data_IF_688538729180
#
_entry.id   IF_688538729180
#
_cell.length_a   1.000
_cell.length_b   1.000
_cell.length_c   1.000
_cell.angle_alpha   90.00
_cell.angle_beta   90.00
_cell.angle_gamma   90.00
#
_symmetry.space_group_name_H-M   'P 1'
#
loop_
_entity.id
_entity.type
_entity.pdbx_description
1 polymer ?
2 polymer ?
3 non-polymer ?
4 non-polymer ?
5 water ?
#
# COMPACT_ATOMS: atom_id res chain seq x y z
N UNK A 55 29.79 -24.66 16.78
CA UNK A 55 28.50 -24.45 16.13
C UNK A 55 27.36 -25.13 16.89
N UNK A 56 26.24 -24.41 17.08
CA UNK A 56 25.03 -24.88 17.77
C UNK A 56 24.39 -26.02 16.97
N UNK A 57 24.17 -27.17 17.64
CA UNK A 57 23.61 -28.35 17.00
C UNK A 57 22.08 -28.39 17.04
N UNK A 58 21.53 -28.70 15.87
CA UNK A 58 20.12 -28.95 15.58
C UNK A 58 20.10 -30.17 14.66
N UNK A 59 19.32 -31.21 15.04
CA UNK A 59 19.28 -32.47 14.31
C UNK A 59 18.95 -32.28 12.82
N UNK A 60 19.71 -32.94 11.90
CA UNK A 60 19.48 -32.77 10.46
C UNK A 60 18.05 -33.06 10.00
N UNK A 61 17.31 -33.91 10.74
CA UNK A 61 15.92 -34.29 10.47
C UNK A 61 14.99 -33.04 10.57
N UNK A 62 15.33 -32.05 11.43
CA UNK A 62 14.55 -30.80 11.59
C UNK A 62 14.55 -30.03 10.26
N UNK A 63 15.74 -29.89 9.62
CA UNK A 63 15.90 -29.23 8.32
C UNK A 63 15.12 -29.94 7.21
N UNK A 64 15.09 -31.28 7.25
CA UNK A 64 14.42 -32.11 6.25
C UNK A 64 12.89 -32.02 6.45
N UNK A 65 12.40 -32.21 7.70
CA UNK A 65 10.96 -32.15 8.04
C UNK A 65 10.38 -30.75 7.77
N UNK A 66 11.08 -29.66 8.17
CA UNK A 66 10.63 -28.28 7.91
C UNK A 66 10.58 -27.99 6.41
N UNK A 67 11.52 -28.56 5.67
CA UNK A 67 11.61 -28.45 4.21
C UNK A 67 10.46 -29.18 3.54
N UNK A 68 9.99 -30.29 4.15
CA UNK A 68 8.86 -31.10 3.69
C UNK A 68 7.56 -30.33 3.97
N UNK A 69 7.39 -29.82 5.21
CA UNK A 69 6.23 -29.03 5.65
C UNK A 69 6.08 -27.80 4.74
N UNK A 70 7.21 -27.12 4.43
CA UNK A 70 7.27 -25.95 3.54
C UNK A 70 6.92 -26.35 2.10
N UNK A 71 7.42 -27.51 1.63
CA UNK A 71 7.16 -28.03 0.28
C UNK A 71 5.66 -28.31 0.13
N UNK A 72 5.06 -28.99 1.13
CA UNK A 72 3.64 -29.34 1.18
C UNK A 72 2.76 -28.09 1.21
N UNK A 73 3.13 -27.10 2.06
CA UNK A 73 2.41 -25.84 2.23
C UNK A 73 2.46 -24.95 0.99
N UNK A 74 3.66 -24.72 0.43
CA UNK A 74 3.83 -23.84 -0.73
C UNK A 74 3.32 -24.45 -2.03
N UNK A 75 3.34 -25.80 -2.18
CA UNK A 75 2.77 -26.45 -3.38
C UNK A 75 1.27 -26.16 -3.37
N UNK A 76 0.61 -26.37 -2.20
CA UNK A 76 -0.81 -26.10 -1.93
C UNK A 76 -1.18 -24.66 -2.31
N UNK A 77 -0.29 -23.68 -2.01
CA UNK A 77 -0.46 -22.26 -2.33
C UNK A 77 -0.45 -22.05 -3.87
N UNK A 78 0.59 -22.58 -4.55
CA UNK A 78 0.77 -22.48 -6.01
C UNK A 78 -0.40 -23.17 -6.74
N UNK A 79 -0.80 -24.37 -6.28
CA UNK A 79 -1.89 -25.15 -6.85
C UNK A 79 -3.22 -24.37 -6.67
N UNK A 80 -3.48 -23.83 -5.47
CA UNK A 80 -4.70 -23.07 -5.15
C UNK A 80 -4.89 -21.83 -6.01
N UNK A 81 -3.82 -21.04 -6.23
CA UNK A 81 -3.88 -19.82 -7.05
C UNK A 81 -4.10 -20.21 -8.53
N UNK A 82 -3.45 -21.30 -9.00
CA UNK A 82 -3.58 -21.79 -10.38
C UNK A 82 -4.96 -22.41 -10.65
N UNK A 83 -5.52 -23.17 -9.67
CA UNK A 83 -6.80 -23.85 -9.79
C UNK A 83 -8.02 -22.92 -9.62
N UNK A 84 -7.82 -21.75 -8.98
CA UNK A 84 -8.90 -20.79 -8.74
C UNK A 84 -8.73 -19.53 -9.60
N UNK A 85 -9.70 -19.28 -10.50
CA UNK A 85 -9.74 -18.14 -11.42
C UNK A 85 -9.97 -16.82 -10.66
N UNK A 86 -10.52 -16.91 -9.42
CA UNK A 86 -10.79 -15.77 -8.54
C UNK A 86 -9.50 -15.20 -7.95
N UNK A 87 -8.42 -15.99 -7.95
CA UNK A 87 -7.11 -15.59 -7.45
C UNK A 87 -6.16 -15.27 -8.63
N UNK A 88 -6.71 -15.06 -9.84
CA UNK A 88 -5.92 -14.74 -11.03
C UNK A 88 -5.75 -13.22 -11.18
N UNK A 89 -5.13 -12.61 -10.15
CA UNK A 89 -4.83 -11.19 -10.08
C UNK A 89 -3.31 -11.02 -9.89
N UNK A 90 -2.69 -9.89 -10.35
CA UNK A 90 -1.22 -9.73 -10.20
C UNK A 90 -0.68 -10.02 -8.79
N UNK A 91 -1.38 -9.54 -7.73
CA UNK A 91 -0.97 -9.72 -6.32
C UNK A 91 -0.76 -11.20 -5.97
N UNK A 92 -1.74 -12.07 -6.29
CA UNK A 92 -1.65 -13.52 -6.04
C UNK A 92 -0.60 -14.18 -6.94
N UNK A 93 -0.34 -13.61 -8.13
CA UNK A 93 0.69 -14.11 -9.05
C UNK A 93 2.09 -13.79 -8.48
N UNK A 94 2.21 -12.66 -7.77
CA UNK A 94 3.46 -12.27 -7.10
C UNK A 94 3.62 -13.05 -5.79
N UNK A 95 2.48 -13.49 -5.19
CA UNK A 95 2.42 -14.34 -4.00
C UNK A 95 2.88 -15.75 -4.42
N UNK A 96 2.54 -16.15 -5.67
CA UNK A 96 2.90 -17.42 -6.29
C UNK A 96 4.40 -17.52 -6.51
N UNK A 97 5.04 -16.44 -7.02
CA UNK A 97 6.49 -16.40 -7.23
C UNK A 97 7.21 -16.41 -5.88
N UNK A 98 6.61 -15.74 -4.87
CA UNK A 98 7.13 -15.69 -3.50
C UNK A 98 7.01 -17.08 -2.86
N UNK A 99 5.95 -17.83 -3.19
CA UNK A 99 5.74 -19.20 -2.71
C UNK A 99 6.78 -20.14 -3.33
N UNK A 100 7.12 -19.94 -4.63
CA UNK A 100 8.14 -20.72 -5.36
C UNK A 100 9.49 -20.46 -4.67
N UNK A 101 9.82 -19.17 -4.44
CA UNK A 101 11.04 -18.69 -3.78
C UNK A 101 11.19 -19.27 -2.37
N UNK A 102 10.08 -19.29 -1.58
CA UNK A 102 10.04 -19.86 -0.23
C UNK A 102 10.30 -21.36 -0.24
N UNK A 103 9.59 -22.09 -1.13
CA UNK A 103 9.68 -23.54 -1.34
C UNK A 103 11.09 -23.92 -1.76
N UNK A 104 11.63 -23.27 -2.80
CA UNK A 104 12.97 -23.50 -3.37
C UNK A 104 14.08 -23.27 -2.34
N UNK A 105 13.91 -22.31 -1.40
CA UNK A 105 14.87 -22.01 -0.35
C UNK A 105 14.91 -23.18 0.65
N UNK A 106 13.74 -23.63 1.15
CA UNK A 106 13.61 -24.72 2.13
C UNK A 106 13.92 -26.08 1.52
N UNK A 107 13.60 -26.28 0.22
CA UNK A 107 13.87 -27.53 -0.51
C UNK A 107 15.39 -27.64 -0.68
N UNK A 108 16.06 -26.54 -1.07
CA UNK A 108 17.51 -26.50 -1.25
C UNK A 108 18.22 -26.66 0.08
N UNK A 109 17.73 -26.01 1.16
CA UNK A 109 18.31 -26.13 2.50
C UNK A 109 18.09 -27.53 3.08
N UNK A 110 16.95 -28.14 2.76
CA UNK A 110 16.60 -29.49 3.18
C UNK A 110 17.44 -30.53 2.45
N UNK A 111 17.56 -30.37 1.12
CA UNK A 111 18.35 -31.23 0.23
C UNK A 111 19.83 -31.15 0.59
N UNK A 112 20.33 -29.93 0.91
CA UNK A 112 21.72 -29.67 1.31
C UNK A 112 22.06 -30.45 2.58
N UNK A 113 21.12 -30.49 3.54
CA UNK A 113 21.26 -31.21 4.80
C UNK A 113 21.37 -32.72 4.52
N UNK A 114 20.56 -33.23 3.57
CA UNK A 114 20.57 -34.64 3.14
C UNK A 114 21.94 -34.94 2.49
N UNK A 115 22.43 -34.03 1.62
CA UNK A 115 23.72 -34.15 0.92
C UNK A 115 24.88 -34.17 1.95
N UNK A 116 24.89 -33.22 2.93
CA UNK A 116 25.92 -33.12 3.98
C UNK A 116 25.93 -34.40 4.85
N UNK A 117 24.74 -34.87 5.31
CA UNK A 117 24.60 -36.09 6.14
C UNK A 117 25.13 -37.32 5.36
N UNK A 118 24.88 -37.39 4.04
CA UNK A 118 25.34 -38.47 3.15
C UNK A 118 26.87 -38.50 3.08
N UNK A 119 27.52 -37.32 3.09
CA UNK A 119 28.99 -37.20 3.03
C UNK A 119 29.63 -37.57 4.36
N UNK A 120 28.94 -37.27 5.49
CA UNK A 120 29.39 -37.61 6.84
C UNK A 120 29.24 -39.12 7.08
N UNK A 121 28.35 -39.77 6.30
CA UNK A 121 28.08 -41.21 6.34
C UNK A 121 29.11 -41.96 5.47
N UNK A 122 29.44 -41.40 4.29
CA UNK A 122 30.41 -41.97 3.33
C UNK A 122 31.81 -41.45 3.64
N UNK A 125 35.64 -36.92 0.74
CA UNK A 125 35.38 -35.56 0.27
C UNK A 125 34.70 -35.55 -1.11
N UNK A 126 34.84 -36.65 -1.90
CA UNK A 126 34.29 -36.87 -3.25
C UNK A 126 34.74 -35.79 -4.27
N UNK A 127 35.90 -35.14 -4.01
CA UNK A 127 36.57 -34.11 -4.80
C UNK A 127 35.64 -32.89 -5.11
N UNK A 128 35.69 -32.37 -6.36
CA UNK A 128 34.96 -31.20 -6.85
C UNK A 128 33.43 -31.39 -6.89
N UNK A 129 32.94 -32.65 -6.97
CA UNK A 129 31.51 -32.99 -7.04
C UNK A 129 30.69 -32.32 -5.94
N UNK A 130 31.16 -32.41 -4.68
CA UNK A 130 30.49 -31.84 -3.50
C UNK A 130 30.49 -30.31 -3.54
N UNK A 131 31.60 -29.70 -3.99
CA UNK A 131 31.75 -28.25 -4.12
C UNK A 131 30.79 -27.74 -5.22
N UNK A 132 30.71 -28.49 -6.35
CA UNK A 132 29.82 -28.19 -7.48
C UNK A 132 28.35 -28.25 -7.07
N UNK A 133 27.97 -29.28 -6.29
CA UNK A 133 26.61 -29.49 -5.79
C UNK A 133 26.30 -28.39 -4.74
N UNK A 134 27.29 -28.02 -3.90
CA UNK A 134 27.15 -26.97 -2.89
C UNK A 134 26.90 -25.61 -3.55
N UNK A 135 27.69 -25.27 -4.60
CA UNK A 135 27.57 -24.02 -5.35
C UNK A 135 26.22 -23.92 -6.05
N UNK A 136 25.70 -25.04 -6.59
CA UNK A 136 24.40 -25.10 -7.28
C UNK A 136 23.27 -24.89 -6.23
N UNK A 137 23.33 -25.62 -5.09
CA UNK A 137 22.34 -25.50 -4.00
C UNK A 137 22.30 -24.04 -3.51
N UNK A 138 23.47 -23.47 -3.15
CA UNK A 138 23.62 -22.10 -2.66
C UNK A 138 23.18 -21.05 -3.70
N UNK A 139 23.31 -21.36 -5.01
CA UNK A 139 22.88 -20.49 -6.10
C UNK A 139 21.35 -20.43 -6.16
N UNK A 140 20.68 -21.58 -5.94
CA UNK A 140 19.21 -21.68 -5.93
C UNK A 140 18.67 -20.90 -4.72
N UNK A 141 19.31 -21.05 -3.53
CA UNK A 141 18.93 -20.33 -2.31
C UNK A 141 19.13 -18.82 -2.52
N UNK A 142 20.27 -18.42 -3.11
CA UNK A 142 20.57 -17.01 -3.38
C UNK A 142 19.57 -16.44 -4.36
N UNK A 143 19.32 -17.13 -5.50
CA UNK A 143 18.37 -16.74 -6.54
C UNK A 143 16.97 -16.57 -5.97
N UNK A 144 16.54 -17.54 -5.13
CA UNK A 144 15.22 -17.52 -4.49
C UNK A 144 15.13 -16.45 -3.39
N UNK A 145 16.25 -16.13 -2.70
CA UNK A 145 16.26 -15.06 -1.70
C UNK A 145 16.07 -13.72 -2.42
N UNK A 146 16.80 -13.51 -3.54
CA UNK A 146 16.69 -12.31 -4.36
C UNK A 146 15.29 -12.22 -4.97
N UNK A 147 14.74 -13.37 -5.44
CA UNK A 147 13.41 -13.47 -6.03
C UNK A 147 12.32 -13.20 -4.99
N UNK A 148 12.53 -13.61 -3.72
CA UNK A 148 11.57 -13.38 -2.65
C UNK A 148 11.53 -11.88 -2.30
N UNK A 149 12.71 -11.20 -2.32
CA UNK A 149 12.83 -9.75 -2.09
C UNK A 149 12.08 -9.03 -3.22
N UNK A 150 12.35 -9.43 -4.48
CA UNK A 150 11.73 -8.89 -5.69
C UNK A 150 10.23 -9.11 -5.69
N UNK A 151 9.75 -10.29 -5.24
CA UNK A 151 8.33 -10.64 -5.16
C UNK A 151 7.61 -9.75 -4.14
N UNK A 152 8.21 -9.56 -2.94
CA UNK A 152 7.65 -8.71 -1.88
C UNK A 152 7.63 -7.24 -2.34
N UNK A 153 8.68 -6.81 -3.09
CA UNK A 153 8.77 -5.47 -3.67
C UNK A 153 7.73 -5.32 -4.78
N UNK A 154 7.41 -6.42 -5.50
CA UNK A 154 6.42 -6.44 -6.56
C UNK A 154 5.02 -6.37 -5.97
N UNK A 155 4.80 -6.98 -4.77
CA UNK A 155 3.52 -6.90 -4.05
C UNK A 155 3.39 -5.46 -3.51
N UNK A 156 4.53 -4.83 -3.13
CA UNK A 156 4.60 -3.44 -2.66
C UNK A 156 4.24 -2.48 -3.79
N UNK A 157 4.75 -2.75 -5.00
CA UNK A 157 4.46 -1.99 -6.22
C UNK A 157 2.98 -2.20 -6.55
N UNK A 158 2.51 -3.46 -6.50
CA UNK A 158 1.12 -3.86 -6.75
C UNK A 158 0.16 -3.10 -5.84
N UNK A 159 0.43 -3.11 -4.52
CA UNK A 159 -0.41 -2.48 -3.50
C UNK A 159 -0.44 -0.97 -3.66
N UNK A 160 0.73 -0.32 -3.85
CA UNK A 160 0.80 1.14 -4.05
C UNK A 160 -0.04 1.58 -5.25
N UNK A 161 0.11 0.88 -6.38
CA UNK A 161 -0.60 1.21 -7.60
C UNK A 161 -2.07 0.79 -7.56
N UNK A 162 -2.45 -0.28 -6.83
CA UNK A 162 -3.88 -0.64 -6.73
C UNK A 162 -4.61 0.32 -5.78
N UNK A 163 -3.89 0.90 -4.79
CA UNK A 163 -4.46 1.84 -3.82
C UNK A 163 -4.71 3.19 -4.50
N UNK A 164 -3.72 3.72 -5.27
CA UNK A 164 -3.83 5.04 -5.89
C UNK A 164 -4.27 5.03 -7.36
N UNK A 165 -3.68 4.17 -8.22
CA UNK A 165 -4.03 4.16 -9.64
C UNK A 165 -4.61 2.78 -10.01
N UNK A 166 -5.68 2.38 -9.28
CA UNK A 166 -6.40 1.09 -9.37
C UNK A 166 -6.76 0.69 -10.81
N UNK A 167 -7.53 1.54 -11.51
CA UNK A 167 -8.00 1.30 -12.88
C UNK A 167 -6.84 1.31 -13.88
N UNK A 168 -5.86 2.22 -13.69
CA UNK A 168 -4.68 2.36 -14.56
C UNK A 168 -3.77 1.12 -14.48
N UNK A 169 -3.46 0.66 -13.25
CA UNK A 169 -2.62 -0.51 -12.98
C UNK A 169 -3.25 -1.80 -13.51
N UNK A 170 -4.59 -1.97 -13.33
CA UNK A 170 -5.35 -3.15 -13.77
C UNK A 170 -5.28 -3.34 -15.30
N UNK A 171 -5.36 -2.22 -16.07
CA UNK A 171 -5.31 -2.25 -17.53
C UNK A 171 -3.91 -2.61 -18.03
N UNK A 172 -2.86 -2.11 -17.35
CA UNK A 172 -1.45 -2.38 -17.68
C UNK A 172 -1.10 -3.82 -17.33
N UNK A 173 -1.27 -4.20 -16.04
CA UNK A 173 -0.91 -5.51 -15.51
C UNK A 173 -1.90 -6.61 -15.89
N UNK A 174 -1.66 -7.17 -17.09
CA UNK A 174 -2.42 -8.29 -17.64
C UNK A 174 -1.69 -9.57 -17.22
N UNK A 175 -2.31 -10.75 -17.41
CA UNK A 175 -1.73 -12.06 -17.08
C UNK A 175 -0.41 -12.24 -17.88
N UNK A 176 -0.36 -11.71 -19.12
CA UNK A 176 0.81 -11.73 -20.00
C UNK A 176 1.94 -10.85 -19.43
N UNK A 177 1.63 -9.56 -19.12
CA UNK A 177 2.62 -8.61 -18.59
C UNK A 177 3.17 -9.02 -17.23
N UNK A 178 2.30 -9.53 -16.32
CA UNK A 178 2.76 -9.99 -14.99
C UNK A 178 3.60 -11.26 -15.12
N UNK A 179 3.27 -12.09 -16.12
CA UNK A 179 3.99 -13.31 -16.45
C UNK A 179 5.40 -13.01 -16.93
N UNK A 180 5.54 -11.92 -17.72
CA UNK A 180 6.81 -11.42 -18.26
C UNK A 180 7.65 -10.85 -17.11
N UNK A 181 7.05 -10.00 -16.24
CA UNK A 181 7.70 -9.36 -15.10
C UNK A 181 8.26 -10.42 -14.13
N UNK A 182 7.44 -11.45 -13.76
CA UNK A 182 7.84 -12.55 -12.88
C UNK A 182 9.00 -13.33 -13.52
N UNK A 183 8.90 -13.61 -14.85
CA UNK A 183 9.95 -14.31 -15.61
C UNK A 183 11.24 -13.50 -15.64
N UNK A 184 11.14 -12.16 -15.79
CA UNK A 184 12.28 -11.23 -15.80
C UNK A 184 12.90 -11.13 -14.41
N UNK A 185 12.06 -11.19 -13.36
CA UNK A 185 12.49 -11.17 -11.95
C UNK A 185 13.34 -12.43 -11.71
N UNK A 186 12.79 -13.61 -12.04
CA UNK A 186 13.44 -14.90 -11.86
C UNK A 186 14.65 -15.07 -12.76
N UNK A 187 14.64 -14.50 -13.98
CA UNK A 187 15.79 -14.56 -14.90
C UNK A 187 16.95 -13.72 -14.36
N UNK A 188 16.67 -12.49 -13.89
CA UNK A 188 17.67 -11.59 -13.32
C UNK A 188 18.19 -12.12 -11.97
N UNK A 189 17.30 -12.76 -11.17
CA UNK A 189 17.65 -13.29 -9.86
C UNK A 189 18.45 -14.58 -9.97
N UNK A 190 18.22 -15.42 -11.01
CA UNK A 190 18.99 -16.65 -11.21
C UNK A 190 20.39 -16.28 -11.67
N UNK A 191 20.49 -15.29 -12.60
CA UNK A 191 21.75 -14.78 -13.13
C UNK A 191 22.55 -14.14 -11.98
N UNK A 192 21.91 -13.24 -11.19
CA UNK A 192 22.53 -12.57 -10.05
C UNK A 192 22.92 -13.57 -8.95
N UNK A 193 22.04 -14.53 -8.66
CA UNK A 193 22.24 -15.57 -7.66
C UNK A 193 23.46 -16.43 -7.92
N UNK A 194 23.65 -16.85 -9.19
CA UNK A 194 24.80 -17.67 -9.63
C UNK A 194 26.07 -16.83 -9.48
N UNK A 195 26.05 -15.56 -9.97
CA UNK A 195 27.15 -14.59 -9.91
C UNK A 195 27.57 -14.29 -8.47
N UNK A 196 26.57 -14.18 -7.56
CA UNK A 196 26.77 -13.90 -6.14
C UNK A 196 27.48 -15.04 -5.42
N UNK A 197 27.23 -16.29 -5.83
CA UNK A 197 27.85 -17.49 -5.24
C UNK A 197 29.28 -17.66 -5.80
N UNK A 198 29.53 -17.20 -7.05
CA UNK A 198 30.85 -17.23 -7.67
C UNK A 198 31.77 -16.29 -6.86
N UNK A 199 31.29 -15.06 -6.56
CA UNK A 199 32.00 -14.05 -5.79
C UNK A 199 31.46 -13.96 -4.35
N UNK A 200 31.15 -15.12 -3.74
CA UNK A 200 30.64 -15.20 -2.36
C UNK A 200 31.70 -14.71 -1.36
N UNK A 201 32.98 -14.98 -1.63
CA UNK A 201 34.12 -14.57 -0.80
C UNK A 201 34.34 -13.04 -0.88
N UNK A 202 33.82 -12.39 -1.94
CA UNK A 202 33.96 -10.94 -2.15
C UNK A 202 32.98 -10.17 -1.28
N UNK A 203 33.46 -9.04 -0.72
CA UNK A 203 32.70 -8.14 0.17
C UNK A 203 31.51 -7.51 -0.54
N UNK A 204 31.68 -7.11 -1.83
CA UNK A 204 30.68 -6.48 -2.67
C UNK A 204 29.34 -7.24 -2.72
N UNK A 205 29.40 -8.59 -2.80
CA UNK A 205 28.23 -9.47 -2.86
C UNK A 205 27.50 -9.49 -1.50
N UNK A 206 28.26 -9.69 -0.39
CA UNK A 206 27.74 -9.76 0.98
C UNK A 206 27.14 -8.40 1.36
N UNK A 207 27.81 -7.28 0.99
CA UNK A 207 27.33 -5.91 1.23
C UNK A 207 26.03 -5.66 0.42
N UNK A 208 25.95 -6.18 -0.82
CA UNK A 208 24.77 -6.04 -1.69
C UNK A 208 23.54 -6.73 -1.08
N UNK A 209 23.72 -7.94 -0.52
CA UNK A 209 22.63 -8.69 0.11
C UNK A 209 22.18 -8.02 1.41
N UNK A 210 23.14 -7.47 2.19
CA UNK A 210 22.89 -6.77 3.44
C UNK A 210 22.12 -5.46 3.15
N UNK A 211 22.51 -4.74 2.06
CA UNK A 211 21.85 -3.51 1.59
C UNK A 211 20.41 -3.83 1.18
N UNK A 212 20.21 -4.96 0.47
CA UNK A 212 18.90 -5.46 0.03
C UNK A 212 18.01 -5.81 1.22
N UNK A 213 18.62 -6.30 2.33
CA UNK A 213 17.88 -6.61 3.55
C UNK A 213 17.54 -5.31 4.28
N UNK A 214 18.49 -4.35 4.31
CA UNK A 214 18.30 -3.05 4.95
C UNK A 214 17.24 -2.24 4.19
N UNK A 215 17.10 -2.49 2.88
CA UNK A 215 16.08 -1.88 2.01
C UNK A 215 14.72 -2.43 2.44
N UNK A 216 14.63 -3.76 2.67
CA UNK A 216 13.42 -4.45 3.11
C UNK A 216 13.05 -4.04 4.54
N UNK A 217 14.06 -3.78 5.39
CA UNK A 217 13.88 -3.32 6.77
C UNK A 217 13.33 -1.89 6.75
N UNK A 218 13.91 -1.01 5.90
CA UNK A 218 13.47 0.38 5.71
C UNK A 218 12.05 0.43 5.13
N UNK A 219 11.71 -0.57 4.28
CA UNK A 219 10.40 -0.72 3.68
C UNK A 219 9.39 -1.13 4.75
N UNK A 220 9.79 -2.07 5.64
CA UNK A 220 8.96 -2.55 6.76
C UNK A 220 8.72 -1.41 7.74
N UNK A 221 9.77 -0.65 8.08
CA UNK A 221 9.72 0.49 9.00
C UNK A 221 8.76 1.56 8.49
N UNK A 222 8.85 1.90 7.19
CA UNK A 222 7.97 2.90 6.55
C UNK A 222 6.54 2.38 6.44
N UNK A 223 6.35 1.07 6.18
CA UNK A 223 5.02 0.46 6.06
C UNK A 223 4.34 0.36 7.41
N UNK A 224 5.10 0.03 8.49
CA UNK A 224 4.57 -0.05 9.84
C UNK A 224 4.19 1.35 10.34
N UNK A 225 5.00 2.37 9.96
CA UNK A 225 4.78 3.77 10.30
C UNK A 225 3.50 4.26 9.60
N UNK A 226 3.26 3.86 8.34
CA UNK A 226 2.07 4.26 7.60
C UNK A 226 0.81 3.49 8.01
N UNK A 227 0.85 2.14 7.93
CA UNK A 227 -0.31 1.27 8.19
C UNK A 227 -0.76 1.21 9.63
N UNK A 228 0.16 1.33 10.60
CA UNK A 228 -0.22 1.16 12.01
C UNK A 228 -0.07 2.44 12.84
N UNK A 229 1.07 3.14 12.75
CA UNK A 229 1.32 4.36 13.51
C UNK A 229 0.47 5.53 12.98
N UNK A 230 0.49 5.76 11.65
CA UNK A 230 -0.24 6.82 10.96
C UNK A 230 -1.61 6.33 10.45
N UNK A 231 -2.10 5.20 10.98
CA UNK A 231 -3.37 4.56 10.60
C UNK A 231 -4.54 5.54 10.60
N UNK A 232 -4.69 6.30 11.70
CA UNK A 232 -5.77 7.26 11.90
C UNK A 232 -5.45 8.65 11.31
N UNK A 233 -4.31 8.79 10.62
CA UNK A 233 -3.92 10.07 10.00
C UNK A 233 -4.40 10.16 8.55
N UNK A 234 -4.30 9.05 7.79
CA UNK A 234 -4.75 9.03 6.39
C UNK A 234 -5.89 8.03 6.13
N UNK A 235 -6.26 7.26 7.15
CA UNK A 235 -7.34 6.28 7.06
C UNK A 235 -8.70 6.92 7.21
N UNK A 236 -9.56 6.76 6.19
CA UNK A 236 -10.92 7.32 6.18
C UNK A 236 -11.85 6.49 7.09
N UNK A 237 -12.63 7.18 7.93
CA UNK A 237 -13.61 6.58 8.84
C UNK A 237 -14.96 6.48 8.13
N UNK A 239 -17.48 4.65 9.11
CA UNK A 239 -18.52 4.57 10.14
C UNK A 239 -19.08 5.96 10.45
N UNK A 240 -18.26 7.02 10.30
CA UNK A 240 -18.66 8.40 10.53
C UNK A 240 -18.99 9.10 9.21
N UNK A 241 -18.03 9.16 8.26
CA UNK A 241 -18.21 9.83 6.98
C UNK A 241 -18.99 8.92 6.02
N UNK A 242 -20.30 8.84 6.28
CA UNK A 242 -21.26 8.04 5.53
C UNK A 242 -22.45 8.89 5.11
N UNK A 243 -22.91 8.69 3.86
CA UNK A 243 -24.06 9.41 3.30
C UNK A 243 -25.39 8.98 3.97
N UNK A 244 -25.36 7.91 4.78
CA UNK A 244 -26.51 7.38 5.54
C UNK A 244 -26.96 8.35 6.64
N UNK A 245 -26.03 9.22 7.10
CA UNK A 245 -26.28 10.25 8.12
C UNK A 245 -27.04 11.42 7.50
N UNK A 246 -27.01 11.54 6.16
CA UNK A 246 -27.73 12.58 5.40
C UNK A 246 -29.14 12.12 5.06
N UNK A 247 -30.11 13.04 5.15
CA UNK A 247 -31.52 12.75 4.84
C UNK A 247 -31.99 13.63 3.67
N UNK A 248 -32.82 13.05 2.80
CA UNK A 248 -33.36 13.70 1.63
C UNK A 248 -32.41 13.72 0.45
N UNK A 249 -32.76 14.47 -0.60
CA UNK A 249 -31.92 14.60 -1.79
C UNK A 249 -30.85 15.67 -1.56
N UNK A 250 -29.80 15.68 -2.41
CA UNK A 250 -28.72 16.67 -2.31
C UNK A 250 -29.25 18.08 -2.63
N UNK A 251 -30.21 18.18 -3.58
CA UNK A 251 -30.87 19.41 -3.99
C UNK A 251 -31.52 20.10 -2.78
N UNK A 252 -32.30 19.35 -1.97
CA UNK A 252 -32.99 19.89 -0.81
C UNK A 252 -32.00 20.16 0.34
N UNK A 253 -30.95 19.33 0.49
CA UNK A 253 -29.89 19.51 1.50
C UNK A 253 -29.10 20.79 1.24
N UNK A 254 -28.85 21.11 -0.05
CA UNK A 254 -28.17 22.33 -0.48
C UNK A 254 -29.11 23.53 -0.32
N UNK A 255 -30.40 23.36 -0.72
CA UNK A 255 -31.45 24.37 -0.63
C UNK A 255 -31.65 24.82 0.81
N UNK A 256 -31.79 23.86 1.75
CA UNK A 256 -31.98 24.12 3.18
C UNK A 256 -30.74 24.80 3.76
N UNK A 257 -29.53 24.33 3.38
CA UNK A 257 -28.23 24.84 3.81
C UNK A 257 -28.05 26.30 3.40
N UNK A 258 -28.34 26.62 2.12
CA UNK A 258 -28.24 27.98 1.58
C UNK A 258 -29.29 28.91 2.21
N UNK A 259 -30.50 28.37 2.51
CA UNK A 259 -31.59 29.12 3.15
C UNK A 259 -31.24 29.46 4.61
N UNK A 260 -30.46 28.58 5.29
CA UNK A 260 -29.99 28.76 6.67
C UNK A 260 -29.01 29.92 6.77
N UNK A 261 -28.24 30.16 5.69
CA UNK A 261 -27.24 31.23 5.60
C UNK A 261 -27.80 32.46 4.85
N UNK A 262 -29.09 32.44 4.53
CA UNK A 262 -29.79 33.52 3.82
C UNK A 262 -29.26 33.74 2.42
N UNK A 263 -29.27 32.69 1.59
CA UNK A 263 -28.78 32.68 0.22
C UNK A 263 -29.70 31.94 -0.75
N UNK A 264 -29.63 32.31 -2.02
CA UNK A 264 -30.38 31.73 -3.13
C UNK A 264 -29.70 30.42 -3.57
N UNK A 265 -30.41 29.58 -4.36
CA UNK A 265 -29.86 28.32 -4.87
C UNK A 265 -28.85 28.57 -5.99
N UNK A 266 -27.60 28.18 -5.72
CA UNK A 266 -26.50 28.34 -6.65
C UNK A 266 -25.44 27.27 -6.44
N UNK A 267 -24.41 27.26 -7.30
CA UNK A 267 -23.30 26.32 -7.25
C UNK A 267 -22.50 26.61 -5.97
N UNK A 268 -22.69 25.78 -4.94
CA UNK A 268 -22.11 25.96 -3.62
C UNK A 268 -20.71 25.35 -3.49
N UNK A 269 -19.75 26.20 -3.11
CA UNK A 269 -18.34 25.92 -2.89
C UNK A 269 -18.05 26.08 -1.41
N UNK A 270 -17.35 25.10 -0.81
CA UNK A 270 -17.11 25.12 0.63
C UNK A 270 -15.62 24.98 0.99
N UNK A 271 -15.18 25.80 1.93
CA UNK A 271 -13.83 25.76 2.50
C UNK A 271 -13.95 25.42 3.97
N UNK A 272 -13.07 24.53 4.44
CA UNK A 272 -12.97 24.11 5.83
C UNK A 272 -11.48 23.95 6.17
N UNK A 273 -11.07 24.60 7.24
CA UNK A 273 -9.70 24.60 7.71
C UNK A 273 -9.26 25.94 8.27
N UNK A 274 -8.07 25.96 8.88
CA UNK A 274 -7.44 27.11 9.53
C UNK A 274 -7.20 28.28 8.55
N UNK A 275 -7.25 29.49 9.11
CA UNK A 275 -6.99 30.74 8.40
C UNK A 275 -5.53 31.11 8.64
N UNK A 276 -4.66 30.72 7.69
CA UNK A 276 -3.21 30.93 7.76
C UNK A 276 -2.61 31.29 6.40
N UNK A 277 -1.47 32.01 6.43
CA UNK A 277 -0.72 32.42 5.25
C UNK A 277 0.43 31.46 4.97
N UNK A 278 0.18 30.48 4.10
CA UNK A 278 1.18 29.50 3.69
C UNK A 278 0.98 28.06 4.07
N UNK A 279 -0.22 27.68 4.56
CA UNK A 279 -0.49 26.29 4.95
C UNK A 279 -1.74 25.70 4.27
N UNK A 280 -2.94 26.13 4.70
CA UNK A 280 -4.20 25.58 4.16
C UNK A 280 -4.74 26.43 2.98
N UNK A 281 -4.04 27.51 2.67
CA UNK A 281 -4.32 28.39 1.54
C UNK A 281 -5.66 29.08 1.49
N UNK A 282 -6.14 29.62 2.63
CA UNK A 282 -7.41 30.37 2.66
C UNK A 282 -7.21 31.67 1.84
N UNK A 283 -5.99 32.25 1.89
CA UNK A 283 -5.57 33.45 1.17
C UNK A 283 -5.73 33.26 -0.35
N UNK A 284 -5.41 32.06 -0.86
CA UNK A 284 -5.53 31.66 -2.28
C UNK A 284 -7.01 31.76 -2.69
N UNK A 285 -7.91 31.20 -1.86
CA UNK A 285 -9.36 31.19 -2.06
C UNK A 285 -9.94 32.61 -1.96
N UNK A 286 -9.48 33.39 -0.95
CA UNK A 286 -9.93 34.77 -0.73
C UNK A 286 -9.53 35.67 -1.91
N UNK A 287 -8.33 35.42 -2.50
CA UNK A 287 -7.84 36.12 -3.68
C UNK A 287 -8.65 35.70 -4.90
N UNK A 288 -8.98 34.37 -5.00
CA UNK A 288 -9.76 33.77 -6.09
C UNK A 288 -11.19 34.30 -6.11
N UNK A 289 -11.84 34.47 -4.94
CA UNK A 289 -13.20 35.02 -4.81
C UNK A 289 -13.18 36.49 -5.32
N UNK A 290 -12.09 37.23 -5.02
CA UNK A 290 -11.88 38.61 -5.48
C UNK A 290 -11.69 38.67 -6.99
N UNK A 291 -11.02 37.64 -7.59
CA UNK A 291 -10.82 37.52 -9.05
C UNK A 291 -12.19 37.28 -9.70
N UNK A 292 -12.98 36.37 -9.11
CA UNK A 292 -14.32 35.99 -9.58
C UNK A 292 -15.35 37.10 -9.38
N UNK A 293 -15.18 37.98 -8.36
CA UNK A 293 -16.08 39.09 -8.01
C UNK A 293 -16.50 39.92 -9.23
N UNK A 294 -15.53 40.28 -10.09
CA UNK A 294 -15.74 41.07 -11.31
C UNK A 294 -16.51 40.30 -12.39
N UNK A 295 -16.35 38.95 -12.44
CA UNK A 295 -17.00 38.09 -13.42
C UNK A 295 -18.51 37.97 -13.18
N UNK A 296 -19.28 37.80 -14.27
CA UNK A 296 -20.74 37.64 -14.23
C UNK A 296 -21.14 36.24 -13.76
N UNK A 297 -20.22 35.27 -13.90
CA UNK A 297 -20.37 33.87 -13.50
C UNK A 297 -20.43 33.69 -11.97
N UNK A 298 -19.87 34.66 -11.22
CA UNK A 298 -19.81 34.69 -9.75
C UNK A 298 -21.20 34.74 -9.10
N UNK A 299 -22.17 35.33 -9.78
CA UNK A 299 -23.55 35.49 -9.31
C UNK A 299 -24.28 34.15 -9.18
N UNK A 300 -23.85 33.13 -9.96
CA UNK A 300 -24.41 31.77 -9.94
C UNK A 300 -23.66 30.89 -8.92
N UNK A 301 -22.57 31.42 -8.34
CA UNK A 301 -21.72 30.76 -7.34
C UNK A 301 -22.10 31.14 -5.92
N UNK A 302 -21.89 30.21 -4.97
CA UNK A 302 -22.11 30.39 -3.54
C UNK A 302 -20.86 29.91 -2.80
N UNK A 303 -20.41 30.65 -1.78
CA UNK A 303 -19.19 30.29 -1.05
C UNK A 303 -19.42 30.24 0.45
N UNK A 304 -19.04 29.13 1.09
CA UNK A 304 -19.11 28.93 2.53
C UNK A 304 -17.68 28.70 3.02
N UNK A 305 -17.12 29.68 3.74
CA UNK A 305 -15.73 29.61 4.23
C UNK A 305 -15.74 29.43 5.76
N UNK A 306 -15.24 28.28 6.24
CA UNK A 306 -15.22 27.94 7.68
C UNK A 306 -13.77 27.83 8.18
N UNK A 307 -13.54 28.35 9.38
CA UNK A 307 -12.25 28.30 10.05
C UNK A 307 -11.86 29.54 10.81
N UNK A 308 -10.91 29.38 11.74
CA UNK A 308 -10.34 30.44 12.58
C UNK A 308 -8.82 30.51 12.39
N UNK A 309 -8.21 31.57 12.90
CA UNK A 309 -6.77 31.76 12.81
C UNK A 309 -6.32 33.20 12.78
N UNK A 310 -5.69 33.60 11.65
CA UNK A 310 -5.15 34.93 11.40
C UNK A 310 -6.27 35.98 11.39
N UNK A 311 -6.25 36.98 12.31
CA UNK A 311 -7.32 38.01 12.31
C UNK A 311 -7.36 38.85 11.03
N UNK A 312 -6.21 38.91 10.31
CA UNK A 312 -6.02 39.58 9.03
C UNK A 312 -6.85 38.89 7.94
N UNK A 313 -6.82 37.54 7.92
CA UNK A 313 -7.56 36.69 6.97
C UNK A 313 -9.01 36.50 7.41
N UNK A 314 -9.25 36.47 8.74
CA UNK A 314 -10.60 36.36 9.33
C UNK A 314 -11.40 37.61 8.97
N UNK A 315 -10.77 38.78 9.11
CA UNK A 315 -11.34 40.08 8.78
C UNK A 315 -11.56 40.28 7.30
N UNK A 316 -10.69 39.66 6.46
CA UNK A 316 -10.77 39.71 5.00
C UNK A 316 -11.98 38.92 4.51
N UNK A 317 -12.15 37.70 5.05
CA UNK A 317 -13.26 36.80 4.73
C UNK A 317 -14.61 37.43 5.12
N UNK A 318 -14.67 38.04 6.33
CA UNK A 318 -15.86 38.72 6.86
C UNK A 318 -16.18 39.99 6.06
N UNK A 319 -15.15 40.64 5.47
CA UNK A 319 -15.33 41.85 4.66
C UNK A 319 -15.93 41.49 3.29
N UNK A 320 -15.53 40.35 2.70
CA UNK A 320 -16.05 39.89 1.42
C UNK A 320 -17.46 39.30 1.59
N UNK A 321 -17.77 38.82 2.81
CA UNK A 321 -19.06 38.26 3.22
C UNK A 321 -20.14 39.34 3.17
N UNK A 322 -19.87 40.52 3.77
CA UNK A 322 -20.78 41.67 3.82
C UNK A 322 -20.78 42.49 2.50
N UNK A 323 -19.80 42.23 1.62
CA UNK A 323 -19.62 42.90 0.33
C UNK A 323 -20.34 42.21 -0.83
N UNK A 324 -20.39 40.87 -0.84
CA UNK A 324 -20.96 40.13 -1.97
C UNK A 324 -22.36 39.54 -1.69
N UNK A 325 -22.52 38.83 -0.57
CA UNK A 325 -23.82 38.25 -0.21
C UNK A 325 -23.96 36.78 -0.54
N UNK A 326 -23.25 36.32 -1.61
CA UNK A 326 -23.21 34.91 -2.01
C UNK A 326 -22.02 34.23 -1.29
N UNK A 327 -21.28 35.04 -0.50
CA UNK A 327 -20.14 34.64 0.31
C UNK A 327 -20.61 34.64 1.77
N UNK A 328 -20.47 33.48 2.44
CA UNK A 328 -20.81 33.27 3.86
C UNK A 328 -19.56 32.80 4.58
N UNK A 329 -19.30 33.36 5.78
CA UNK A 329 -18.12 33.02 6.56
C UNK A 329 -18.53 32.64 7.98
N UNK A 330 -18.03 31.47 8.45
CA UNK A 330 -18.25 30.95 9.80
C UNK A 330 -16.87 30.91 10.48
N UNK A 331 -16.57 31.95 11.30
CA UNK A 331 -15.31 32.07 12.03
C UNK A 331 -15.42 31.35 13.39
N UNK A 332 -15.81 30.07 13.32
CA UNK A 332 -16.01 29.15 14.45
C UNK A 332 -15.64 27.74 14.03
N UNK A 333 -15.08 26.94 14.96
CA UNK A 333 -14.73 25.55 14.68
C UNK A 333 -16.00 24.70 14.82
N UNK A 334 -16.59 24.35 13.66
CA UNK A 334 -17.83 23.57 13.59
C UNK A 334 -17.59 22.09 13.87
N UNK A 335 -18.62 21.42 14.42
CA UNK A 335 -18.61 19.99 14.75
C UNK A 335 -18.54 19.15 13.49
N UNK A 336 -17.77 18.03 13.55
CA UNK A 336 -17.58 17.08 12.44
C UNK A 336 -18.91 16.61 11.85
N UNK A 337 -19.96 16.47 12.69
CA UNK A 337 -21.31 16.06 12.32
C UNK A 337 -21.97 17.10 11.38
N UNK A 338 -21.70 18.40 11.62
CA UNK A 338 -22.23 19.49 10.80
C UNK A 338 -21.40 19.66 9.53
N UNK A 339 -20.07 19.40 9.61
CA UNK A 339 -19.11 19.45 8.49
C UNK A 339 -19.51 18.34 7.49
N UNK A 340 -19.94 17.18 8.02
CA UNK A 340 -20.43 16.01 7.29
C UNK A 340 -21.71 16.38 6.51
N UNK A 341 -22.63 17.14 7.15
CA UNK A 341 -23.87 17.62 6.54
C UNK A 341 -23.56 18.65 5.46
N UNK A 342 -22.52 19.49 5.68
CA UNK A 342 -22.06 20.49 4.73
C UNK A 342 -21.46 19.79 3.50
N UNK A 343 -20.64 18.75 3.72
CA UNK A 343 -20.03 17.94 2.66
C UNK A 343 -21.08 17.26 1.77
N UNK A 344 -22.20 16.87 2.38
CA UNK A 344 -23.32 16.23 1.71
C UNK A 344 -24.31 17.17 1.08
N UNK A 345 -24.18 18.48 1.35
CA UNK A 345 -25.06 19.52 0.83
C UNK A 345 -24.39 20.33 -0.29
N UNK A 346 -23.14 20.79 -0.04
CA UNK A 346 -22.36 21.60 -0.99
C UNK A 346 -22.02 20.78 -2.25
N UNK A 347 -21.81 21.48 -3.37
CA UNK A 347 -21.46 20.82 -4.63
C UNK A 347 -19.98 20.52 -4.67
N UNK A 348 -19.14 21.52 -4.33
CA UNK A 348 -17.69 21.39 -4.36
C UNK A 348 -17.05 21.82 -3.05
N UNK A 349 -15.91 21.21 -2.71
CA UNK A 349 -15.13 21.53 -1.52
C UNK A 349 -13.75 21.99 -1.99
N UNK A 350 -13.40 23.25 -1.69
CA UNK A 350 -12.13 23.83 -2.10
C UNK A 350 -11.09 23.63 -0.99
N UNK A 351 -10.03 22.87 -1.30
CA UNK A 351 -8.90 22.57 -0.42
C UNK A 351 -7.66 23.20 -1.10
N UNK A 352 -7.42 24.54 -0.95
CA UNK A 352 -6.29 25.16 -1.65
C UNK A 352 -4.99 25.14 -0.83
N UNK A 353 -4.77 24.04 -0.11
CA UNK A 353 -3.64 23.80 0.77
C UNK A 353 -2.29 23.86 0.05
N UNK A 354 -1.33 24.55 0.69
CA UNK A 354 0.05 24.67 0.24
C UNK A 354 0.79 23.39 0.59
N UNK A 355 0.32 22.69 1.65
CA UNK A 355 0.86 21.45 2.18
C UNK A 355 -0.26 20.61 2.80
N UNK A 356 -0.44 19.37 2.29
CA UNK A 356 -1.41 18.37 2.76
C UNK A 356 -0.85 16.97 2.46
N UNK A 357 -0.12 16.33 3.40
CA UNK A 357 0.45 15.01 3.11
C UNK A 357 -0.60 13.89 3.03
N UNK A 358 -1.72 14.06 3.73
CA UNK A 358 -2.79 13.06 3.76
C UNK A 358 -4.03 13.58 3.05
N UNK A 359 -4.53 12.80 2.09
CA UNK A 359 -5.71 13.14 1.31
C UNK A 359 -7.02 13.03 2.06
N UNK A 360 -6.97 12.79 3.39
CA UNK A 360 -8.11 12.62 4.29
C UNK A 360 -9.13 13.77 4.18
N UNK A 361 -8.66 15.04 4.05
CA UNK A 361 -9.53 16.22 3.89
C UNK A 361 -10.44 16.05 2.67
N UNK A 362 -9.87 15.59 1.53
CA UNK A 362 -10.59 15.32 0.29
C UNK A 362 -11.44 14.07 0.43
N UNK A 363 -10.87 12.99 1.02
CA UNK A 363 -11.52 11.69 1.26
C UNK A 363 -12.83 11.85 2.05
N UNK A 364 -12.80 12.64 3.14
CA UNK A 364 -13.94 12.94 4.01
C UNK A 364 -15.08 13.59 3.21
N UNK A 365 -14.74 14.57 2.34
CA UNK A 365 -15.67 15.30 1.49
C UNK A 365 -16.23 14.41 0.38
N UNK A 366 -15.35 13.64 -0.30
CA UNK A 366 -15.69 12.74 -1.42
C UNK A 366 -16.68 11.65 -1.01
N UNK A 367 -16.63 11.17 0.25
CA UNK A 367 -17.51 10.17 0.84
C UNK A 367 -18.97 10.60 0.77
N UNK A 368 -19.22 11.90 0.97
CA UNK A 368 -20.55 12.47 1.03
C UNK A 368 -20.94 13.20 -0.27
N UNK A 369 -20.22 12.89 -1.35
CA UNK A 369 -20.49 13.41 -2.69
C UNK A 369 -19.84 14.72 -3.09
N UNK A 370 -19.21 15.43 -2.15
CA UNK A 370 -18.56 16.71 -2.45
C UNK A 370 -17.36 16.51 -3.40
N UNK A 371 -17.39 17.21 -4.55
CA UNK A 371 -16.34 17.13 -5.56
C UNK A 371 -15.21 18.09 -5.12
N UNK A 372 -14.01 17.58 -4.80
CA UNK A 372 -12.96 18.48 -4.31
C UNK A 372 -12.23 19.24 -5.42
N UNK A 373 -11.90 20.52 -5.10
CA UNK A 373 -11.10 21.43 -5.91
C UNK A 373 -9.87 21.70 -5.06
N UNK A 374 -8.89 20.80 -5.14
CA UNK A 374 -7.70 20.88 -4.32
C UNK A 374 -6.42 21.13 -5.09
N UNK A 375 -5.34 21.42 -4.35
CA UNK A 375 -4.00 21.65 -4.90
C UNK A 375 -3.37 20.31 -5.23
N UNK A 376 -2.52 20.27 -6.27
CA UNK A 376 -1.81 19.06 -6.66
C UNK A 376 -0.59 18.85 -5.73
N UNK A 377 -0.87 18.74 -4.40
CA UNK A 377 0.14 18.57 -3.34
C UNK A 377 -0.18 17.34 -2.50
N UNK A 378 0.88 16.63 -2.08
CA UNK A 378 0.84 15.45 -1.25
C UNK A 378 -0.30 14.48 -1.49
N UNK A 379 -1.08 14.24 -0.43
CA UNK A 379 -2.22 13.33 -0.42
C UNK A 379 -3.37 13.72 -1.31
N UNK A 380 -3.56 15.04 -1.55
CA UNK A 380 -4.62 15.57 -2.41
C UNK A 380 -4.36 15.17 -3.86
N UNK A 381 -3.08 15.26 -4.29
CA UNK A 381 -2.59 14.91 -5.62
C UNK A 381 -2.75 13.42 -5.90
N UNK A 382 -2.55 12.60 -4.85
CA UNK A 382 -2.63 11.13 -4.90
C UNK A 382 -4.07 10.61 -4.93
N UNK A 383 -4.96 11.21 -4.11
CA UNK A 383 -6.35 10.79 -3.95
C UNK A 383 -7.25 11.35 -5.08
N UNK A 384 -7.07 12.62 -5.47
CA UNK A 384 -7.92 13.21 -6.50
C UNK A 384 -7.39 12.86 -7.89
N UNK A 385 -8.32 12.41 -8.75
CA UNK A 385 -8.09 12.06 -10.15
C UNK A 385 -8.97 12.99 -11.01
N UNK A 386 -8.88 12.89 -12.34
CA UNK A 386 -9.68 13.69 -13.28
C UNK A 386 -11.18 13.41 -13.08
N UNK A 387 -11.51 12.15 -12.76
CA UNK A 387 -12.86 11.62 -12.54
C UNK A 387 -13.43 11.96 -11.17
N UNK A 388 -12.56 12.22 -10.18
CA UNK A 388 -12.97 12.45 -8.79
C UNK A 388 -12.69 13.86 -8.25
N UNK A 389 -12.40 14.82 -9.14
CA UNK A 389 -12.16 16.19 -8.73
C UNK A 389 -11.33 17.02 -9.68
N UNK A 390 -11.08 18.29 -9.29
CA UNK A 390 -10.29 19.24 -10.08
C UNK A 390 -9.03 19.59 -9.29
N UNK A 391 -7.85 19.37 -9.90
CA UNK A 391 -6.55 19.68 -9.30
C UNK A 391 -5.99 20.97 -9.88
N UNK A 392 -5.44 21.83 -9.01
CA UNK A 392 -4.85 23.11 -9.40
C UNK A 392 -3.46 23.30 -8.78
N UNK A 393 -2.69 24.26 -9.32
CA UNK A 393 -1.37 24.60 -8.82
C UNK A 393 -1.54 25.34 -7.49
N UNK A 394 -0.80 24.89 -6.45
CA UNK A 394 -0.83 25.48 -5.11
C UNK A 394 -0.29 26.91 -5.11
N UNK A 395 -1.02 27.80 -4.43
CA UNK A 395 -0.67 29.21 -4.33
C UNK A 395 -1.00 30.03 -5.56
N UNK A 396 -1.80 29.46 -6.47
CA UNK A 396 -2.22 30.12 -7.71
C UNK A 396 -3.72 30.47 -7.61
N UNK A 397 -4.06 31.74 -7.27
CA UNK A 397 -5.47 32.11 -7.15
C UNK A 397 -6.18 32.21 -8.51
N UNK A 398 -5.42 32.57 -9.55
CA UNK A 398 -5.91 32.68 -10.92
C UNK A 398 -6.31 31.35 -11.52
N UNK A 399 -5.53 30.29 -11.21
CA UNK A 399 -5.79 28.93 -11.67
C UNK A 399 -6.96 28.33 -10.88
N UNK A 400 -7.06 28.68 -9.56
CA UNK A 400 -8.12 28.25 -8.67
C UNK A 400 -9.44 28.91 -9.09
N UNK A 401 -9.41 30.21 -9.45
CA UNK A 401 -10.59 30.95 -9.93
C UNK A 401 -11.14 30.31 -11.20
N UNK A 402 -10.23 29.87 -12.10
CA UNK A 402 -10.56 29.17 -13.34
C UNK A 402 -11.14 27.78 -13.05
N UNK A 403 -10.66 27.12 -11.98
CA UNK A 403 -11.14 25.80 -11.54
C UNK A 403 -12.54 25.90 -10.97
N UNK A 404 -12.85 27.02 -10.28
CA UNK A 404 -14.16 27.32 -9.72
C UNK A 404 -15.12 27.62 -10.90
N UNK A 405 -14.61 28.30 -11.95
CA UNK A 405 -15.35 28.61 -13.18
C UNK A 405 -15.63 27.32 -13.96
N UNK A 406 -14.65 26.39 -13.98
CA UNK A 406 -14.73 25.08 -14.62
C UNK A 406 -15.77 24.23 -13.91
N UNK A 407 -15.75 24.27 -12.55
CA UNK A 407 -16.68 23.57 -11.67
C UNK A 407 -18.10 24.10 -11.83
N UNK A 408 -18.24 25.43 -12.04
CA UNK A 408 -19.53 26.09 -12.25
C UNK A 408 -20.16 25.59 -13.57
N UNK A 409 -19.33 25.48 -14.64
CA UNK A 409 -19.77 25.00 -15.94
C UNK A 409 -20.07 23.51 -15.85
N UNK A 410 -19.28 22.76 -15.07
CA UNK A 410 -19.43 21.32 -14.81
C UNK A 410 -20.79 21.00 -14.16
N UNK A 411 -21.24 21.89 -13.24
CA UNK A 411 -22.49 21.76 -12.49
C UNK A 411 -23.75 21.93 -13.36
N UNK A 412 -23.63 22.53 -14.56
CA UNK A 412 -24.76 22.75 -15.48
C UNK A 412 -25.30 21.40 -15.99
N UNK A 413 -24.40 20.42 -16.13
CA UNK A 413 -24.71 19.03 -16.49
C UNK A 413 -25.00 18.26 -15.20
N UNK A 414 -25.36 16.96 -15.30
CA UNK A 414 -25.63 16.18 -14.09
C UNK A 414 -24.31 15.72 -13.46
N UNK A 415 -24.05 16.16 -12.22
CA UNK A 415 -22.84 15.81 -11.47
C UNK A 415 -23.02 14.50 -10.69
N UNK A 416 -24.22 13.87 -10.76
CA UNK A 416 -24.59 12.64 -10.06
C UNK A 416 -23.52 11.54 -10.18
N UNK A 417 -22.99 11.29 -11.39
CA UNK A 417 -21.96 10.27 -11.60
C UNK A 417 -20.60 10.72 -11.06
N UNK A 418 -20.27 12.03 -11.22
CA UNK A 418 -19.02 12.60 -10.72
C UNK A 418 -18.89 12.36 -9.23
N UNK A 419 -19.99 12.58 -8.48
CA UNK A 419 -20.08 12.38 -7.02
C UNK A 419 -19.97 10.90 -6.68
N UNK A 420 -20.53 10.02 -7.54
CA UNK A 420 -20.46 8.56 -7.37
C UNK A 420 -19.03 8.08 -7.55
N UNK A 421 -18.24 8.75 -8.41
CA UNK A 421 -16.82 8.45 -8.64
C UNK A 421 -16.01 8.85 -7.40
N UNK A 422 -16.36 10.01 -6.80
CA UNK A 422 -15.76 10.56 -5.57
C UNK A 422 -16.02 9.60 -4.41
N UNK A 423 -17.29 9.16 -4.25
CA UNK A 423 -17.74 8.23 -3.22
C UNK A 423 -16.99 6.90 -3.33
N UNK A 424 -16.92 6.32 -4.55
CA UNK A 424 -16.24 5.05 -4.84
C UNK A 424 -14.74 5.13 -4.59
N UNK A 425 -14.10 6.26 -4.97
CA UNK A 425 -12.68 6.50 -4.77
C UNK A 425 -12.35 6.60 -3.28
N UNK A 426 -13.11 7.42 -2.53
CA UNK A 426 -12.92 7.62 -1.09
C UNK A 426 -13.17 6.33 -0.31
N UNK A 427 -14.11 5.48 -0.78
CA UNK A 427 -14.47 4.21 -0.18
C UNK A 427 -13.31 3.21 -0.26
N UNK A 428 -12.56 3.19 -1.39
CA UNK A 428 -11.44 2.27 -1.62
C UNK A 428 -10.23 2.54 -0.70
N UNK A 429 -10.17 3.73 -0.07
CA UNK A 429 -9.08 4.11 0.84
C UNK A 429 -9.37 3.76 2.31
N UNK A 430 -10.47 3.03 2.58
CA UNK A 430 -10.84 2.60 3.94
C UNK A 430 -10.03 1.39 4.35
N UNK A 431 -9.70 1.30 5.67
CA UNK A 431 -8.93 0.20 6.27
C UNK A 431 -9.61 -1.17 6.08
N UNK A 432 -10.96 -1.19 6.03
CA UNK A 432 -11.77 -2.40 5.83
C UNK A 432 -11.85 -2.80 4.34
N UNK A 433 -11.32 -1.96 3.45
CA UNK A 433 -11.30 -2.20 2.02
C UNK A 433 -10.24 -3.21 1.60
N UNK A 434 -10.43 -3.82 0.42
CA UNK A 434 -9.53 -4.84 -0.15
C UNK A 434 -8.14 -4.28 -0.49
N UNK A 435 -8.06 -2.97 -0.84
CA UNK A 435 -6.82 -2.29 -1.18
C UNK A 435 -5.92 -2.07 0.05
N UNK A 436 -6.51 -1.62 1.17
CA UNK A 436 -5.77 -1.38 2.41
C UNK A 436 -5.44 -2.67 3.14
N UNK A 437 -6.39 -3.65 3.16
CA UNK A 437 -6.19 -4.97 3.80
C UNK A 437 -5.02 -5.70 3.15
N UNK A 438 -4.84 -5.50 1.85
CA UNK A 438 -3.74 -6.05 1.08
C UNK A 438 -2.40 -5.41 1.44
N UNK A 439 -2.43 -4.11 1.80
CA UNK A 439 -1.24 -3.35 2.22
C UNK A 439 -0.82 -3.78 3.63
N UNK A 440 -1.79 -4.22 4.45
CA UNK A 440 -1.57 -4.74 5.80
C UNK A 440 -0.95 -6.14 5.64
N UNK A 441 -1.48 -6.94 4.68
CA UNK A 441 -0.98 -8.28 4.31
C UNK A 441 0.49 -8.18 3.91
N UNK A 442 0.80 -7.16 3.09
CA UNK A 442 2.15 -6.83 2.60
C UNK A 442 3.09 -6.50 3.78
N UNK A 443 2.61 -5.71 4.77
CA UNK A 443 3.38 -5.32 5.95
C UNK A 443 3.65 -6.56 6.82
N UNK A 444 2.67 -7.49 6.90
CA UNK A 444 2.83 -8.74 7.66
C UNK A 444 3.87 -9.61 6.94
N UNK A 445 3.74 -9.77 5.61
CA UNK A 445 4.66 -10.58 4.79
C UNK A 445 6.10 -10.04 4.84
N UNK A 446 6.29 -8.71 4.77
CA UNK A 446 7.63 -8.10 4.82
C UNK A 446 8.14 -8.21 6.27
N UNK A 447 7.26 -7.97 7.24
CA UNK A 447 7.56 -8.08 8.66
C UNK A 447 8.07 -9.47 9.03
N UNK A 448 7.41 -10.51 8.49
CA UNK A 448 7.75 -11.92 8.70
C UNK A 448 9.09 -12.23 8.01
N UNK A 449 9.31 -11.69 6.78
CA UNK A 449 10.57 -11.85 6.04
C UNK A 449 11.73 -11.26 6.84
N UNK A 450 11.62 -9.98 7.24
CA UNK A 450 12.63 -9.23 8.00
C UNK A 450 12.96 -9.98 9.30
N UNK A 451 11.95 -10.36 10.11
CA UNK A 451 12.15 -11.09 11.38
C UNK A 451 12.88 -12.44 11.12
N UNK A 452 12.43 -13.21 10.11
CA UNK A 452 13.00 -14.52 9.79
C UNK A 452 14.42 -14.46 9.19
N UNK A 453 14.77 -13.35 8.52
CA UNK A 453 16.09 -13.20 7.89
C UNK A 453 17.06 -12.28 8.67
N UNK A 454 16.56 -11.52 9.67
CA UNK A 454 17.36 -10.61 10.50
C UNK A 454 18.54 -11.32 11.19
N UNK A 455 18.38 -12.49 11.86
CA UNK A 455 19.54 -13.11 12.51
C UNK A 455 20.60 -13.55 11.50
N UNK A 456 20.18 -14.04 10.32
CA UNK A 456 21.09 -14.45 9.24
C UNK A 456 21.85 -13.25 8.70
N UNK A 457 21.17 -12.12 8.47
CA UNK A 457 21.83 -10.93 7.93
C UNK A 457 22.70 -10.24 8.97
N UNK A 458 22.36 -10.37 10.28
CA UNK A 458 23.21 -9.83 11.35
C UNK A 458 24.47 -10.69 11.43
N UNK A 459 24.31 -12.01 11.16
CA UNK A 459 25.39 -13.00 11.09
C UNK A 459 26.29 -12.64 9.90
N UNK A 460 25.70 -12.19 8.77
CA UNK A 460 26.39 -11.78 7.56
C UNK A 460 27.14 -10.48 7.79
N UNK A 461 26.52 -9.53 8.54
CA UNK A 461 27.14 -8.25 8.93
C UNK A 461 28.38 -8.58 9.75
N UNK A 462 28.22 -9.48 10.73
CA UNK A 462 29.28 -9.95 11.62
C UNK A 462 30.39 -10.69 10.87
N UNK A 463 30.03 -11.50 9.85
CA UNK A 463 30.95 -12.27 9.00
C UNK A 463 31.99 -11.35 8.32
N UNK A 464 31.57 -10.19 7.81
CA UNK A 464 32.47 -9.25 7.12
C UNK A 464 33.02 -8.17 8.04
N UNK A 465 32.29 -7.81 9.11
CA UNK A 465 32.68 -6.70 9.99
C UNK A 465 33.46 -7.11 11.24
N UNK A 466 33.13 -8.25 11.87
CA UNK A 466 33.79 -8.68 13.12
C UNK A 466 33.94 -10.23 13.23
N UNK A 467 34.50 -10.97 12.24
CA UNK A 467 34.63 -12.43 12.41
C UNK A 467 35.61 -12.86 13.51
N UNK A 468 36.49 -11.95 13.96
CA UNK A 468 37.50 -12.18 15.00
C UNK A 468 36.94 -11.89 16.42
N UNK A 469 35.88 -11.06 16.50
CA UNK A 469 35.24 -10.63 17.75
C UNK A 469 34.52 -11.81 18.43
N UNK A 470 34.86 -12.12 19.72
CA UNK A 470 34.19 -13.25 20.40
C UNK A 470 32.68 -13.07 20.55
N UNK A 471 32.20 -11.82 20.65
CA UNK A 471 30.79 -11.48 20.77
C UNK A 471 30.06 -11.73 19.44
N UNK A 472 30.80 -11.62 18.32
CA UNK A 472 30.27 -11.88 16.98
C UNK A 472 30.35 -13.37 16.70
N UNK A 473 31.45 -14.03 17.13
CA UNK A 473 31.69 -15.47 16.99
C UNK A 473 30.57 -16.25 17.71
N UNK A 474 30.23 -15.84 18.96
CA UNK A 474 29.18 -16.47 19.77
C UNK A 474 27.84 -16.40 19.05
N UNK A 475 27.52 -15.25 18.41
CA UNK A 475 26.29 -15.07 17.64
C UNK A 475 26.36 -15.93 16.39
N UNK A 476 27.50 -15.89 15.67
CA UNK A 476 27.75 -16.62 14.43
C UNK A 476 27.72 -18.16 14.61
N UNK A 477 27.92 -18.65 15.84
CA UNK A 477 27.91 -20.09 16.14
C UNK A 477 26.47 -20.66 16.12
N UNK A 478 25.45 -19.80 16.23
CA UNK A 478 24.05 -20.21 16.20
C UNK A 478 23.46 -20.10 14.78
N UNK A 479 24.33 -20.24 13.74
CA UNK A 479 23.99 -20.15 12.31
C UNK A 479 22.89 -21.13 11.90
N UNK A 480 22.91 -22.36 12.46
CA UNK A 480 21.94 -23.42 12.18
C UNK A 480 20.52 -23.01 12.61
N UNK A 481 20.39 -22.24 13.72
CA UNK A 481 19.11 -21.71 14.22
C UNK A 481 18.59 -20.62 13.29
N UNK A 482 19.52 -19.86 12.68
CA UNK A 482 19.22 -18.77 11.75
C UNK A 482 18.73 -19.35 10.42
N UNK A 483 19.26 -20.53 10.04
CA UNK A 483 18.82 -21.23 8.84
C UNK A 483 17.44 -21.83 9.08
N UNK A 484 17.16 -22.26 10.33
CA UNK A 484 15.87 -22.80 10.76
C UNK A 484 14.81 -21.69 10.68
N UNK A 485 15.19 -20.45 11.06
CA UNK A 485 14.29 -19.29 10.99
C UNK A 485 13.98 -18.95 9.52
N UNK A 486 14.93 -19.21 8.60
CA UNK A 486 14.76 -19.02 7.15
C UNK A 486 13.75 -20.08 6.65
N UNK A 487 13.79 -21.33 7.21
CA UNK A 487 12.84 -22.41 6.88
C UNK A 487 11.44 -22.00 7.28
N UNK A 488 11.32 -21.31 8.44
CA UNK A 488 10.08 -20.81 9.04
C UNK A 488 9.43 -19.75 8.18
N UNK A 489 10.22 -18.92 7.46
CA UNK A 489 9.70 -17.88 6.55
C UNK A 489 8.85 -18.52 5.44
N UNK A 490 9.21 -19.76 5.04
CA UNK A 490 8.54 -20.58 4.02
C UNK A 490 7.32 -21.32 4.58
N UNK A 491 7.18 -21.39 5.92
CA UNK A 491 6.09 -22.07 6.62
C UNK A 491 5.05 -21.04 7.12
N UNK A 492 5.52 -19.88 7.63
CA UNK A 492 4.67 -18.79 8.16
C UNK A 492 3.95 -18.08 7.01
N UNK A 493 4.63 -17.82 5.86
CA UNK A 493 4.05 -17.15 4.68
C UNK A 493 2.76 -17.86 4.19
N UNK A 494 2.73 -19.21 3.92
CA UNK A 494 1.46 -19.85 3.51
C UNK A 494 0.34 -19.68 4.53
N UNK A 495 0.68 -19.62 5.83
CA UNK A 495 -0.27 -19.41 6.92
C UNK A 495 -0.83 -17.97 6.89
N UNK A 496 -0.02 -16.99 6.44
CA UNK A 496 -0.42 -15.58 6.31
C UNK A 496 -1.39 -15.45 5.13
N UNK A 497 -1.01 -15.99 3.94
CA UNK A 497 -1.83 -15.93 2.73
C UNK A 497 -3.25 -16.41 3.00
N UNK A 498 -3.39 -17.55 3.70
CA UNK A 498 -4.68 -18.13 4.09
C UNK A 498 -5.43 -17.22 5.06
N UNK A 499 -4.71 -16.70 6.08
CA UNK A 499 -5.24 -15.81 7.11
C UNK A 499 -5.75 -14.48 6.54
N UNK A 500 -5.11 -13.97 5.47
CA UNK A 500 -5.42 -12.69 4.84
C UNK A 500 -6.32 -12.81 3.60
N UNK A 501 -6.40 -13.99 2.97
CA UNK A 501 -7.25 -14.19 1.79
C UNK A 501 -8.29 -15.28 2.08
N UNK A 502 -9.57 -14.85 2.15
CA UNK A 502 -10.74 -15.68 2.40
C UNK A 502 -10.97 -16.66 1.23
N UNK A 503 -10.70 -16.19 -0.01
CA UNK A 503 -10.84 -16.95 -1.24
C UNK A 503 -9.80 -18.08 -1.30
N UNK A 504 -8.55 -17.81 -0.86
CA UNK A 504 -7.47 -18.80 -0.83
C UNK A 504 -7.77 -19.88 0.23
N UNK A 505 -8.40 -19.50 1.36
CA UNK A 505 -8.82 -20.41 2.44
C UNK A 505 -9.87 -21.39 1.94
N UNK A 506 -10.82 -20.88 1.11
CA UNK A 506 -11.90 -21.62 0.48
C UNK A 506 -11.32 -22.65 -0.50
N UNK A 507 -10.31 -22.24 -1.29
CA UNK A 507 -9.63 -23.09 -2.27
C UNK A 507 -8.82 -24.16 -1.53
N UNK A 508 -8.23 -23.81 -0.37
CA UNK A 508 -7.45 -24.73 0.48
C UNK A 508 -8.38 -25.80 1.06
N UNK A 509 -9.62 -25.39 1.43
CA UNK A 509 -10.67 -26.25 1.98
C UNK A 509 -11.19 -27.23 0.93
N UNK A 510 -11.08 -26.87 -0.36
CA UNK A 510 -11.46 -27.74 -1.48
C UNK A 510 -10.39 -28.79 -1.72
N UNK A 511 -9.10 -28.46 -1.46
CA UNK A 511 -7.97 -29.37 -1.66
C UNK A 511 -7.95 -30.42 -0.53
N UNK A 512 -8.28 -30.06 0.74
CA UNK A 512 -8.31 -31.00 1.87
C UNK A 512 -9.47 -32.03 1.69
N UNK A 513 -10.56 -31.63 0.99
CA UNK A 513 -11.70 -32.49 0.69
C UNK A 513 -11.39 -33.38 -0.52
N UNK A 514 -10.65 -32.84 -1.51
CA UNK A 514 -10.24 -33.56 -2.72
C UNK A 514 -9.10 -34.54 -2.42
N UNK A 515 -8.23 -34.22 -1.43
CA UNK A 515 -7.12 -35.08 -0.98
C UNK A 515 -7.67 -36.26 -0.21
N UNK A 516 -8.84 -36.08 0.45
CA UNK A 516 -9.57 -37.12 1.18
C UNK A 516 -10.17 -38.11 0.18
N UNK A 517 -10.55 -37.61 -1.03
CA UNK A 517 -11.09 -38.39 -2.14
C UNK A 517 -9.95 -39.02 -2.95
N UNK A 518 -8.77 -38.35 -2.99
CA UNK A 518 -7.56 -38.82 -3.66
C UNK A 518 -7.03 -40.08 -2.97
N UNK A 519 -6.97 -40.06 -1.62
CA UNK A 519 -6.54 -41.19 -0.79
C UNK A 519 -7.56 -42.32 -0.84
N UNK A 520 -8.86 -41.97 -1.04
CA UNK A 520 -9.98 -42.91 -1.17
C UNK A 520 -9.90 -43.65 -2.51
N UNK A 521 -9.52 -42.93 -3.59
CA UNK A 521 -9.36 -43.49 -4.93
C UNK A 521 -8.02 -44.23 -5.05
N UNK A 522 -7.04 -43.87 -4.20
CA UNK A 522 -5.70 -44.45 -4.12
C UNK A 522 -5.74 -45.89 -3.62
N UNK A 523 -6.63 -46.19 -2.66
CA UNK A 523 -6.81 -47.52 -2.08
C UNK A 523 -7.89 -48.31 -2.81
N UNK A 524 -8.86 -47.59 -3.39
CA UNK A 524 -9.97 -48.17 -4.14
C UNK A 524 -10.23 -47.44 -5.45
N UNK B 3 29.42 -26.62 3.95
CA UNK B 3 28.48 -26.50 5.07
C UNK B 3 27.12 -26.02 4.64
N UNK B 4 26.15 -26.04 5.57
CA UNK B 4 24.76 -25.58 5.47
C UNK B 4 24.79 -24.11 5.14
N UNK B 6 25.55 -20.56 3.41
CA UNK B 6 26.79 -19.93 3.00
C UNK B 6 27.15 -18.89 4.04
N UNK B 7 28.45 -18.59 4.18
CA UNK B 7 29.06 -17.61 5.09
C UNK B 7 28.84 -17.99 6.52
N UNK B 8 28.99 -19.26 6.91
CA UNK B 8 28.82 -19.69 8.31
C UNK B 8 30.00 -19.33 9.18
#
# INVERSE_FOLDING_TARGET
MKTIIALSYIFCLVFADYKDDDDAGRAWNRSSYRLHSNASESLGKGYSDGGCYEQLFVSPVVFVTLGVISLLENILVIVAIAKNKNLHSPMYFFICSLAVADMLVSVSLGFETIVITLLNSTDTDAQSFTVNIDNVIDSVICASLLASICSLLSIAVDRYFTIFYALQYHNIMTVKRVGIIISCIWAACTVSGILFIIYSDSSAVIICLITMFFTMLALMASLYVHMFLMARLHGIDXSFWNESYLTGSRDERKKSLLSKFGMDEGVTFMFIGRFDRGQKGVDVLLKAIEILSSKKEFQEMRFIIIGKGDPELEGWARSLEEKHGNVKVITEMLSREFVRELYGSVDFVIIPSYFEPFGLVALEAMCLGAIPIASAVGGLRDIITNETGILVKAGDPGELANAILKALELSRSDLSKFRENCKKRAMSFSRQGANMKGAITLTILIGVFVVCWAPFFLHLIFYISCPQNPYCVCFMSHFNLYLILIMCNSIINPLIYALRSQELRKTFKEIICCYEFLEVLFQGPHHHHHHHHHH
XXDHXRWKX
#
